data_IF_356004056708
#
_entry.id   IF_356004056708
#
_cell.length_a   1.000
_cell.length_b   1.000
_cell.length_c   1.000
_cell.angle_alpha   90.00
_cell.angle_beta   90.00
_cell.angle_gamma   90.00
#
_symmetry.space_group_name_H-M   'P 1'
#
loop_
_entity.id
_entity.type
_entity.pdbx_description
1 polymer ?
#
# COMPACT_ATOMS: atom_id res chain seq x y z
N UNK A 1 -29.99 -3.05 -25.70
CA UNK A 1 -30.44 -1.91 -25.00
C UNK A 1 -29.85 -1.08 -24.21
N UNK A 2 -29.53 -0.10 -24.34
CA UNK A 2 -28.34 0.41 -23.07
C UNK A 2 -29.25 0.60 -21.96
N UNK A 3 -28.22 0.08 -20.68
CA UNK A 3 -28.36 -0.57 -19.33
C UNK A 3 -28.62 0.94 -18.83
N UNK A 4 -29.77 1.43 -18.07
CA UNK A 4 -30.55 2.38 -17.78
C UNK A 4 -29.73 2.40 -16.47
N UNK A 5 -28.67 3.40 -16.22
CA UNK A 5 -27.73 3.34 -14.59
C UNK A 5 -28.61 4.25 -13.81
N UNK A 6 -29.50 5.34 -14.04
CA UNK A 6 -29.80 6.61 -13.38
C UNK A 6 -30.50 6.30 -12.05
N UNK A 7 -30.96 4.53 -11.85
CA UNK A 7 -31.26 4.64 -10.53
C UNK A 7 -30.15 3.54 -9.25
N UNK A 8 -28.94 3.77 -10.17
CA UNK A 8 -27.84 2.99 -9.21
C UNK A 8 -27.04 4.15 -8.21
N UNK A 9 -26.92 4.66 -7.31
CA UNK A 9 -26.31 5.45 -6.34
C UNK A 9 -24.78 4.64 -6.17
N UNK A 10 -23.95 5.71 -7.27
CA UNK A 10 -21.85 5.06 -6.57
C UNK A 10 -21.55 6.13 -5.91
N UNK A 11 -21.16 5.99 -5.21
CA UNK A 11 -20.64 7.04 -3.92
C UNK A 11 -19.01 6.85 -4.34
N UNK A 12 -18.39 7.94 -5.18
CA UNK A 12 -16.73 8.03 -5.45
C UNK A 12 -16.14 8.38 -4.48
N UNK A 13 -15.24 7.81 -3.67
CA UNK A 13 -14.23 8.94 -2.73
C UNK A 13 -13.16 9.34 -3.24
N UNK A 14 -13.74 10.98 -3.38
CA UNK A 14 -12.61 11.92 -4.03
C UNK A 14 -11.66 12.32 -3.37
N UNK A 15 -10.67 12.41 -3.60
CA UNK A 15 -9.36 12.85 -2.58
C UNK A 15 -8.52 14.05 -3.08
N UNK A 16 -9.52 14.88 -4.09
CA UNK A 16 -8.77 15.75 -5.16
C UNK A 16 -7.44 15.65 -5.68
N UNK A 17 -7.41 14.73 -6.05
CA UNK A 17 -6.71 14.26 -7.35
C UNK A 17 -7.55 13.60 -8.45
N UNK A 18 -6.77 13.71 -9.67
CA UNK A 18 -7.02 13.71 -10.76
C UNK A 18 -7.73 11.93 -11.02
N UNK A 19 -7.24 10.97 -10.32
CA UNK A 19 -7.72 9.91 -10.57
C UNK A 19 -9.42 9.52 -10.06
N UNK A 20 -9.40 10.25 -8.64
CA UNK A 20 -10.64 10.04 -8.30
C UNK A 20 -11.75 11.51 -9.29
N UNK A 21 -11.22 12.44 -9.75
CA UNK A 21 -11.71 13.00 -10.72
C UNK A 21 -12.39 12.44 -11.82
N UNK A 22 -11.32 11.62 -12.33
CA UNK A 22 -11.94 11.00 -13.86
C UNK A 22 -12.51 10.17 -13.60
N UNK A 23 -12.99 9.39 -12.36
CA UNK A 23 -13.13 8.18 -11.42
C UNK A 23 -15.05 8.86 -11.83
N UNK A 24 -15.03 9.86 -11.43
CA UNK A 24 -15.99 10.56 -11.06
C UNK A 24 -17.27 10.69 -12.23
N UNK A 25 -16.02 11.58 -13.70
CA UNK A 25 -16.80 11.92 -14.13
C UNK A 25 -17.07 10.44 -15.61
N UNK A 26 -16.48 9.66 -15.27
CA UNK A 26 -16.76 8.14 -15.98
C UNK A 26 -18.00 7.96 -15.58
N UNK A 27 -18.17 7.70 -14.36
CA UNK A 27 -19.26 6.93 -13.78
C UNK A 27 -20.10 7.93 -13.99
N UNK A 28 -20.26 9.36 -13.95
CA UNK A 28 -21.57 9.57 -14.63
C UNK A 28 -21.69 10.48 -16.05
N UNK A 29 -21.50 9.69 -16.95
CA UNK A 29 -21.17 9.52 -18.53
C UNK A 29 -21.81 8.12 -18.27
N UNK A 30 -21.64 7.38 -17.83
CA UNK A 30 -22.16 6.24 -17.88
C UNK A 30 -23.55 6.27 -17.38
N UNK A 31 -23.83 7.29 -16.87
CA UNK A 31 -25.37 7.80 -16.50
C UNK A 31 -25.76 7.17 -14.80
N UNK A 32 -24.96 6.54 -14.18
CA UNK A 32 -25.21 7.06 -12.65
C UNK A 32 -25.30 7.92 -12.19
N UNK A 33 -26.10 7.56 -10.97
CA UNK A 33 -26.71 8.67 -9.74
C UNK A 33 -25.39 9.05 -9.11
N UNK A 34 -24.40 9.58 -9.53
CA UNK A 34 -22.50 9.97 -8.63
C UNK A 34 -23.21 11.07 -7.65
N UNK A 35 -22.15 10.41 -6.55
CA UNK A 35 -22.40 11.59 -5.51
C UNK A 35 -20.62 11.48 -5.12
N UNK A 36 -20.07 12.49 -4.63
CA UNK A 36 -18.49 12.63 -4.38
C UNK A 36 -18.90 12.49 -2.87
N UNK A 37 -17.21 11.86 -2.26
CA UNK A 37 -16.89 12.28 -1.14
C UNK A 37 -15.71 12.05 -0.87
N UNK A 38 -14.96 13.45 0.16
CA UNK A 38 -14.05 13.61 0.64
C UNK A 38 -14.35 13.25 1.56
N UNK A 39 -12.69 12.64 2.02
CA UNK A 39 -12.50 11.74 3.39
C UNK A 39 -11.13 12.42 4.34
N UNK A 40 -11.83 13.44 5.21
CA UNK A 40 -10.75 13.90 6.30
C UNK A 40 -10.20 12.89 7.02
N UNK A 41 -9.22 12.24 7.09
CA UNK A 41 -8.37 11.27 7.78
C UNK A 41 -7.38 11.43 8.77
N UNK A 42 -6.75 12.55 8.39
CA UNK A 42 -5.93 13.55 9.60
C UNK A 42 -6.16 14.49 9.49
N UNK A 43 -5.81 15.43 10.65
CA UNK A 43 -5.65 16.86 10.29
C UNK A 43 -3.86 17.25 10.06
N UNK A 44 -3.39 17.72 9.44
CA UNK A 44 -2.79 18.00 8.75
C UNK A 44 -2.23 19.85 8.83
N UNK A 45 -2.82 20.39 10.27
CA UNK A 45 -2.96 21.51 10.21
C UNK A 45 -1.26 22.24 10.62
N UNK A 46 -0.74 22.77 9.35
CA UNK A 46 0.82 23.28 9.75
C UNK A 46 0.74 24.46 10.88
N UNK A 47 1.86 25.08 11.22
CA UNK A 47 2.24 26.20 12.39
C UNK A 47 1.43 27.35 11.89
N UNK A 48 1.41 27.41 10.58
CA UNK A 48 0.84 29.07 10.14
C UNK A 48 -0.99 28.61 9.61
N UNK A 49 -1.51 27.44 9.79
CA UNK A 49 -2.77 27.32 9.61
C UNK A 49 -3.28 26.76 8.18
N UNK A 50 -2.45 26.29 7.61
CA UNK A 50 -2.47 25.62 6.33
C UNK A 50 -2.61 24.20 6.24
N UNK A 51 -4.07 23.97 5.56
CA UNK A 51 -4.51 21.91 5.87
C UNK A 51 -4.40 22.19 4.70
N UNK A 52 -3.32 21.24 3.94
CA UNK A 52 -3.81 20.29 2.90
C UNK A 52 -4.83 19.84 2.11
N UNK A 53 -5.28 19.31 3.13
CA UNK A 53 -6.93 19.01 3.12
C UNK A 53 -8.04 19.20 2.57
N UNK A 54 -8.00 20.83 3.11
CA UNK A 54 -8.30 22.16 3.21
C UNK A 54 -7.97 22.26 1.28
N UNK A 55 -7.51 22.53 0.59
CA UNK A 55 -6.88 22.63 -0.67
C UNK A 55 -7.69 21.55 -1.65
N UNK A 56 -7.58 20.44 -1.19
CA UNK A 56 -7.94 19.43 -1.55
C UNK A 56 -9.41 18.98 -1.85
N UNK A 57 -10.16 19.44 -0.80
CA UNK A 57 -11.68 19.57 -0.26
C UNK A 57 -11.89 20.68 -1.81
N UNK A 58 -10.99 22.09 -1.80
CA UNK A 58 -11.62 22.62 -2.70
C UNK A 58 -11.37 22.30 -4.05
N UNK A 59 -10.56 21.05 -4.27
CA UNK A 59 -10.05 20.76 -5.81
C UNK A 59 -11.39 19.49 -6.23
N UNK A 60 -12.22 18.73 -5.06
CA UNK A 60 -13.30 17.98 -5.47
C UNK A 60 -14.64 19.15 -5.63
N UNK A 61 -14.45 19.68 -4.91
CA UNK A 61 -15.88 21.04 -4.81
C UNK A 61 -15.57 21.88 -6.54
N UNK A 62 -14.56 22.10 -6.94
CA UNK A 62 -14.43 22.23 -8.24
C UNK A 62 -14.69 21.44 -9.33
N UNK A 63 -14.28 20.21 -8.92
CA UNK A 63 -14.56 19.23 -10.06
C UNK A 63 -16.04 18.42 -9.93
N UNK A 64 -16.41 18.12 -8.94
CA UNK A 64 -18.11 18.43 -8.27
C UNK A 64 -18.78 19.42 -9.34
N UNK A 65 -18.52 20.32 -9.13
CA UNK A 65 -19.10 21.80 -9.53
C UNK A 65 -19.26 21.40 -10.88
N UNK A 66 -18.21 21.05 -11.71
CA UNK A 66 -17.80 20.97 -13.46
C UNK A 66 -18.28 19.88 -14.09
N UNK A 67 -18.48 19.02 -13.44
CA UNK A 67 -19.29 17.51 -14.08
C UNK A 67 -21.05 17.21 -13.25
N UNK A 68 -21.20 18.62 -12.41
CA UNK A 68 -22.68 18.14 -12.10
C UNK A 68 -22.87 17.09 -10.99
N UNK A 69 -22.08 17.04 -9.72
CA UNK A 69 -22.57 16.19 -8.96
C UNK A 69 -22.56 16.11 -7.64
N UNK A 70 -23.53 15.57 -6.83
CA UNK A 70 -23.45 16.26 -5.16
C UNK A 70 -22.26 16.10 -4.99
N UNK A 71 -21.75 16.96 -4.00
CA UNK A 71 -20.52 17.00 -2.36
C UNK A 71 -20.64 16.69 -1.26
N UNK A 72 -20.02 15.62 -0.52
CA UNK A 72 -20.01 15.85 1.33
C UNK A 72 -18.70 15.82 1.20
N UNK A 73 -18.17 15.66 2.72
CA UNK A 73 -17.41 15.73 3.60
C UNK A 73 -17.70 14.94 5.17
N UNK A 74 -16.49 13.88 5.11
CA UNK A 74 -16.55 12.96 5.83
C UNK A 74 -15.19 13.02 6.58
N UNK A 75 -15.35 13.08 8.39
CA UNK A 75 -14.72 13.23 9.30
C UNK A 75 -14.15 11.72 10.04
N UNK A 76 -12.98 10.76 9.40
CA UNK A 76 -12.43 9.36 10.14
C UNK A 76 -11.24 9.48 10.25
N UNK A 77 -10.70 10.86 11.21
CA UNK A 77 -9.45 11.37 12.00
C UNK A 77 -9.18 10.31 12.87
N UNK A 78 -10.28 10.09 13.58
CA UNK A 78 -10.63 8.80 14.96
C UNK A 78 -10.38 7.60 14.53
N UNK A 79 -11.08 6.97 13.46
CA UNK A 79 -10.84 5.68 13.01
C UNK A 79 -9.67 5.61 12.19
N UNK A 80 -9.06 6.33 11.37
CA UNK A 80 -7.58 6.41 10.88
C UNK A 80 -6.67 6.43 12.18
N UNK A 81 -6.51 6.96 13.08
CA UNK A 81 -5.86 7.42 14.32
C UNK A 81 -5.85 5.55 14.86
N UNK A 82 -6.84 5.50 15.28
CA UNK A 82 -7.65 4.31 15.61
C UNK A 82 -6.50 2.74 15.42
N UNK A 83 -7.23 2.75 14.30
CA UNK A 83 -6.69 1.39 13.41
C UNK A 83 -5.77 1.41 12.52
N UNK A 84 -5.40 2.44 11.61
CA UNK A 84 -4.06 2.66 10.58
C UNK A 84 -2.58 3.38 11.85
N UNK A 85 -2.86 4.33 12.01
CA UNK A 85 -1.86 4.76 12.99
C UNK A 85 -1.03 4.63 14.24
N UNK A 86 -2.19 3.75 15.14
CA UNK A 86 -1.72 3.18 16.24
C UNK A 86 -0.62 1.84 15.57
N UNK A 87 -1.45 0.80 14.62
CA UNK A 87 -0.56 -0.34 14.19
C UNK A 87 0.85 0.53 13.50
N UNK A 88 0.96 1.51 12.65
CA UNK A 88 2.16 1.81 12.01
C UNK A 88 2.93 2.31 12.89
N UNK A 89 2.82 3.11 14.55
CA UNK A 89 3.37 3.21 15.08
C UNK A 89 3.98 2.08 16.18
N UNK A 90 3.25 1.42 16.04
CA UNK A 90 3.58 -0.07 16.97
C UNK A 90 4.62 -1.30 16.26
N UNK A 91 4.08 -1.37 14.39
CA UNK A 91 4.99 -1.81 14.00
C UNK A 91 6.89 -1.42 14.08
N UNK A 92 6.97 0.04 13.71
CA UNK A 92 7.94 0.46 13.67
C UNK A 92 9.08 0.29 15.32
N UNK A 93 8.12 0.53 16.40
CA UNK A 93 8.78 0.16 17.59
C UNK A 93 9.05 -1.17 17.76
N UNK A 94 8.64 -2.34 16.80
CA UNK A 94 9.02 -3.19 16.64
C UNK A 94 9.84 -3.88 15.51
N UNK A 95 10.57 -2.76 15.27
CA UNK A 95 11.69 -2.81 14.43
C UNK A 95 11.78 -2.89 12.95
N UNK A 96 10.17 -3.38 12.77
CA UNK A 96 9.34 -4.10 11.73
C UNK A 96 9.17 -2.63 10.60
N UNK A 97 9.10 -2.65 9.15
CA UNK A 97 9.04 -1.30 8.05
C UNK A 97 7.53 -1.31 7.82
N UNK A 98 5.92 -1.13 8.32
CA UNK A 98 4.69 -1.36 8.18
C UNK A 98 4.44 -0.94 6.47
N UNK A 99 2.92 -1.10 6.40
CA UNK A 99 2.55 -0.62 5.15
C UNK A 99 1.10 0.35 5.63
N UNK A 100 1.45 1.45 5.34
CA UNK A 100 0.13 2.02 6.19
C UNK A 100 -0.64 1.63 5.09
N UNK A 101 -0.78 1.72 3.77
CA UNK A 101 -2.01 1.85 2.82
C UNK A 101 -2.55 0.90 2.55
N UNK A 102 -1.99 -0.49 3.11
CA UNK A 102 -2.99 -1.54 2.93
C UNK A 102 -3.75 -1.78 4.35
N UNK A 103 -3.60 -0.89 5.21
CA UNK A 103 -4.76 -1.06 6.05
C UNK A 103 -5.17 0.03 6.28
N UNK A 104 -4.73 0.94 5.78
CA UNK A 104 -5.74 2.14 4.83
C UNK A 104 -6.85 1.91 4.15
N UNK A 105 -6.70 1.54 3.28
CA UNK A 105 -7.55 0.76 2.29
C UNK A 105 -8.73 -0.72 2.68
N UNK A 106 -8.22 -1.29 3.65
CA UNK A 106 -8.99 -2.47 4.60
C UNK A 106 -10.00 -1.76 5.38
N UNK A 107 -9.20 -0.58 6.33
CA UNK A 107 -9.95 -0.09 7.26
C UNK A 107 -11.13 0.91 7.23
N UNK A 108 -10.48 1.82 6.18
CA UNK A 108 -10.94 2.74 5.91
C UNK A 108 -11.76 2.99 4.68
N UNK A 109 -10.82 2.71 3.57
CA UNK A 109 -11.47 3.15 2.43
C UNK A 109 -12.74 2.23 1.69
N UNK A 110 -12.51 0.72 2.58
CA UNK A 110 -13.41 -0.27 2.20
C UNK A 110 -13.77 -0.65 3.12
N UNK A 111 -13.92 -0.12 4.70
CA UNK A 111 -14.73 -0.49 5.79
C UNK A 111 -15.45 0.75 6.39
N UNK A 112 -15.20 1.79 6.79
CA UNK A 112 -15.72 2.81 7.12
C UNK A 112 -16.13 3.92 6.11
N UNK A 113 -15.61 4.07 5.18
CA UNK A 113 -16.11 4.28 4.01
C UNK A 113 -17.37 3.79 3.17
N UNK A 114 -17.15 2.30 3.32
CA UNK A 114 -18.58 1.68 2.80
C UNK A 114 -20.12 1.53 4.04
N UNK A 115 -19.22 1.62 5.06
CA UNK A 115 -20.64 2.04 6.13
C UNK A 115 -20.97 3.34 6.17
N UNK A 116 -20.61 4.50 5.56
CA UNK A 116 -21.01 5.20 5.66
C UNK A 116 -21.72 5.94 4.47
N UNK A 117 -21.21 4.96 3.14
CA UNK A 117 -21.67 5.17 1.69
C UNK A 117 -23.28 4.74 2.12
N UNK A 118 -23.54 3.26 2.74
CA UNK A 118 -24.73 2.82 2.61
C UNK A 118 -25.70 3.99 3.17
N UNK A 119 -25.12 4.70 4.29
CA UNK A 119 -26.21 5.53 4.77
C UNK A 119 -26.54 6.75 3.79
N UNK A 120 -25.95 6.80 2.76
CA UNK A 120 -26.28 7.78 1.37
C UNK A 120 -27.32 7.00 1.23
N UNK A 121 -27.03 5.83 1.03
CA UNK A 121 -28.00 5.10 0.13
C UNK A 121 -27.31 4.19 -1.08
N UNK A 122 -26.21 4.13 -1.02
CA UNK A 122 -25.21 3.71 -2.23
C UNK A 122 -25.83 2.15 -2.15
N UNK A 123 -25.63 1.80 -3.50
CA UNK A 123 -25.41 0.90 -4.14
C UNK A 123 -24.06 -0.12 -4.51
N UNK A 124 -23.44 1.22 -4.71
CA UNK A 124 -21.86 1.08 -4.79
C UNK A 124 -20.91 2.05 -4.48
N UNK A 125 -19.68 1.81 -3.98
CA UNK A 125 -18.61 2.57 -4.07
C UNK A 125 -17.75 2.52 -5.21
N UNK A 126 -17.11 3.57 -5.35
CA UNK A 126 -16.09 3.81 -6.29
C UNK A 126 -15.01 4.15 -5.92
N UNK A 127 -13.79 4.46 -6.17
CA UNK A 127 -12.69 4.77 -6.25
C UNK A 127 -11.51 4.98 -7.22
N UNK A 128 -10.50 5.59 -6.75
CA UNK A 128 -9.21 6.11 -8.35
C UNK A 128 -8.21 4.93 -8.10
N UNK A 129 -8.85 3.75 -7.69
CA UNK A 129 -7.79 3.25 -7.56
C UNK A 129 -7.53 2.02 -8.93
N UNK A 130 -6.20 1.89 -9.53
CA UNK A 130 -5.60 1.06 -10.53
C UNK A 130 -6.01 -0.88 -10.34
N UNK A 131 -7.34 -1.08 -10.54
CA UNK A 131 -7.27 -2.54 -10.05
C UNK A 131 -8.60 -2.71 -10.96
N UNK A 132 -9.19 -3.83 -11.28
CA UNK A 132 -10.04 -4.82 -11.96
C UNK A 132 -10.73 -5.55 -11.10
N UNK A 133 -11.58 -6.07 -11.29
CA UNK A 133 -12.90 -6.58 -10.69
C UNK A 133 -13.54 -7.66 -11.84
N UNK A 134 -13.18 -8.93 -11.88
CA UNK A 134 -14.19 -10.01 -12.56
C UNK A 134 -15.01 -10.98 -11.51
N UNK A 135 -16.47 -11.19 -11.93
CA UNK A 135 -17.26 -12.10 -11.62
C UNK A 135 -17.08 -13.51 -12.00
N UNK A 136 -16.90 -14.39 -11.60
CA UNK A 136 -16.90 -15.63 -12.12
C UNK A 136 -18.21 -16.37 -12.45
N UNK A 137 -18.32 -17.19 -13.09
CA UNK A 137 -19.66 -18.24 -12.80
C UNK A 137 -20.56 -18.76 -11.78
N UNK A 138 -20.15 -18.58 -10.57
CA UNK A 138 -20.86 -18.68 -9.34
C UNK A 138 -21.42 -17.19 -8.93
N UNK A 139 -20.68 -16.35 -9.28
CA UNK A 139 -21.18 -14.86 -8.92
C UNK A 139 -20.35 -14.13 -7.77
N UNK A 140 -19.00 -15.28 -7.71
CA UNK A 140 -17.57 -14.98 -6.68
C UNK A 140 -16.63 -13.73 -7.19
N UNK A 141 -16.32 -12.35 -6.59
CA UNK A 141 -15.77 -11.19 -7.26
C UNK A 141 -14.18 -11.40 -7.20
N UNK A 142 -13.65 -11.59 -7.97
CA UNK A 142 -12.12 -11.59 -8.20
C UNK A 142 -11.31 -10.14 -7.73
N UNK A 143 -9.97 -10.17 -7.40
CA UNK A 143 -9.41 -8.70 -7.54
C UNK A 143 -8.27 -9.09 -8.74
N UNK A 144 -8.47 -8.11 -9.81
CA UNK A 144 -7.36 -8.26 -11.02
C UNK A 144 -6.53 -7.44 -11.28
N UNK A 145 -5.21 -7.60 -11.76
CA UNK A 145 -4.68 -6.33 -11.86
C UNK A 145 -4.96 -5.59 -13.00
N UNK A 146 -4.66 -4.21 -12.99
CA UNK A 146 -5.01 -3.30 -14.41
C UNK A 146 -4.14 -3.01 -14.83
N UNK A 147 -5.07 -2.82 -16.40
CA UNK A 147 -4.50 -2.54 -17.47
C UNK A 147 -2.84 -1.92 -17.51
N UNK A 148 -2.57 -1.26 -16.52
CA UNK A 148 -1.37 0.13 -16.54
C UNK A 148 -1.12 -0.96 -14.94
N UNK A 149 -0.01 -1.73 -15.84
CA UNK A 149 1.07 -2.62 -14.81
C UNK A 149 2.06 -1.62 -14.06
N UNK A 150 2.24 -0.51 -14.52
CA UNK A 150 3.39 0.50 -13.65
C UNK A 150 2.24 1.06 -12.41
N UNK A 151 1.03 1.03 -12.68
CA UNK A 151 0.06 1.83 -11.83
C UNK A 151 -1.12 1.02 -11.31
N UNK A 152 -0.96 -0.45 -11.25
CA UNK A 152 -1.72 -1.33 -10.61
C UNK A 152 -1.69 -1.55 -9.37
N UNK A 153 -2.57 -1.52 -8.67
CA UNK A 153 -2.28 -1.27 -7.31
C UNK A 153 -3.28 -2.59 -6.26
N UNK A 154 -3.31 -3.32 -7.20
CA UNK A 154 -4.03 -4.57 -6.31
C UNK A 154 -3.24 -4.92 -4.99
N UNK A 155 -1.70 -5.04 -5.25
CA UNK A 155 -0.68 -4.89 -3.60
C UNK A 155 -1.76 -4.44 -2.83
N UNK A 156 -2.00 -3.10 -3.21
CA UNK A 156 -2.40 -2.29 -1.70
C UNK A 156 -4.20 -3.13 -1.49
N UNK A 157 -4.52 -3.68 -2.21
CA UNK A 157 -6.08 -4.20 -1.86
C UNK A 157 -6.15 -5.53 -1.51
N UNK A 158 -5.04 -6.13 -1.47
CA UNK A 158 -4.92 -7.16 -1.33
C UNK A 158 -5.46 -8.31 0.05
N UNK A 159 -5.90 -7.03 1.26
CA UNK A 159 -6.45 -7.56 2.41
C UNK A 159 -7.96 -7.06 1.61
N UNK A 160 -8.66 -7.03 0.76
CA UNK A 160 -10.33 -6.93 0.38
C UNK A 160 -10.63 -8.29 0.23
N UNK A 161 -11.68 -8.94 1.00
CA UNK A 161 -12.23 -10.11 -0.06
C UNK A 161 -13.19 -9.81 -0.46
N UNK A 162 -13.83 -10.83 -0.76
CA UNK A 162 -14.95 -11.03 -2.15
C UNK A 162 -15.98 -10.14 -1.80
N UNK A 163 -16.71 -10.26 -0.28
CA UNK A 163 -17.63 -9.41 0.19
C UNK A 163 -17.82 -8.31 -0.21
N UNK A 164 -16.54 -7.78 0.16
CA UNK A 164 -16.18 -6.33 0.20
C UNK A 164 -16.14 -5.83 -1.18
N UNK A 165 -15.32 -6.30 -2.23
CA UNK A 165 -15.66 -6.52 -3.21
C UNK A 165 -16.85 -6.14 -4.21
N UNK A 166 -17.69 -6.91 -3.85
CA UNK A 166 -19.19 -7.21 -4.42
C UNK A 166 -20.29 -5.86 -4.51
N UNK A 167 -19.19 -4.47 -3.48
CA UNK A 167 -20.12 -3.43 -3.62
C UNK A 167 -19.09 -2.23 -3.92
N UNK A 168 -17.90 -2.53 -4.73
CA UNK A 168 -16.88 -2.16 -5.16
C UNK A 168 -16.55 -1.90 -6.86
N UNK A 169 -16.22 -0.23 -7.06
CA UNK A 169 -16.29 -0.29 -9.01
C UNK A 169 -15.05 0.34 -8.98
N UNK A 170 -13.90 0.10 -10.05
CA UNK A 170 -12.87 0.73 -10.01
C UNK A 170 -12.39 1.20 -11.45
N UNK A 171 -13.39 2.12 -11.60
CA UNK A 171 -13.68 2.73 -13.35
C UNK A 171 -12.18 2.99 -14.02
N UNK A 172 -11.00 2.55 -13.28
CA UNK A 172 -9.54 2.93 -14.01
C UNK A 172 -9.19 2.04 -14.57
N UNK A 173 -9.84 0.98 -14.33
CA UNK A 173 -9.39 -0.51 -14.63
C UNK A 173 -8.48 -0.85 -16.05
N UNK A 174 -9.24 -0.03 -17.07
CA UNK A 174 -8.73 -0.23 -18.62
C UNK A 174 -8.25 0.59 -19.07
N UNK A 175 -7.25 1.31 -18.42
CA UNK A 175 -6.79 2.76 -18.42
C UNK A 175 -5.79 3.31 -17.93
N UNK A 176 -4.55 3.50 -18.92
CA UNK A 176 -3.40 4.07 -18.20
C UNK A 176 -3.34 5.49 -17.85
N UNK A 177 -2.20 5.64 -17.11
CA UNK A 177 -2.22 6.87 -16.65
C UNK A 177 -2.04 8.25 -17.31
N UNK A 178 -1.41 7.90 -18.49
CA UNK A 178 -1.66 9.11 -19.34
C UNK A 178 -3.36 8.82 -19.93
N UNK A 179 -3.85 8.02 -20.54
CA UNK A 179 -5.16 8.19 -20.95
C UNK A 179 -6.24 8.93 -19.72
N UNK A 180 -6.12 8.54 -18.65
CA UNK A 180 -6.12 9.42 -17.38
C UNK A 180 -6.38 11.03 -17.64
N UNK A 181 -4.66 11.36 -17.21
CA UNK A 181 -4.49 12.93 -17.58
C UNK A 181 -4.77 13.33 -18.89
N UNK A 182 -5.01 12.74 -20.26
CA UNK A 182 -5.65 13.18 -21.15
C UNK A 182 -7.19 13.35 -21.23
N UNK A 183 -8.12 12.51 -20.40
CA UNK A 183 -9.74 12.61 -20.15
C UNK A 183 -9.80 13.99 -19.54
N UNK A 184 -8.72 13.64 -18.43
CA UNK A 184 -8.97 14.84 -17.09
C UNK A 184 -9.26 16.62 -18.00
N UNK A 185 -7.83 16.22 -19.03
CA UNK A 185 -7.42 17.81 -19.90
C UNK A 185 -8.69 17.56 -20.63
N UNK A 186 -9.06 17.01 -21.45
CA UNK A 186 -10.36 17.24 -22.55
C UNK A 186 -11.63 17.30 -21.92
N UNK A 187 -11.73 17.21 -20.62
CA UNK A 187 -13.02 17.27 -19.62
C UNK A 187 -12.97 18.87 -19.39
N UNK A 188 -11.75 19.27 -18.90
CA UNK A 188 -11.37 20.49 -18.54
C UNK A 188 -11.33 20.53 -17.13
N UNK A 189 -11.09 20.03 -16.40
CA UNK A 189 -11.02 19.39 -14.77
C UNK A 189 -9.89 19.98 -14.34
N UNK A 190 -9.70 20.62 -13.24
CA UNK A 190 -8.98 21.40 -12.39
C UNK A 190 -8.32 20.92 -11.50
N UNK A 191 -7.88 19.67 -11.63
CA UNK A 191 -6.88 18.56 -11.20
C UNK A 191 -6.21 17.64 -12.26
N UNK A 192 -6.73 18.42 -13.15
CA UNK A 192 -5.88 17.48 -15.04
C UNK A 192 -4.15 17.67 -14.77
N UNK A 193 -4.38 18.92 -14.32
CA UNK A 193 -1.87 19.01 -14.17
C UNK A 193 -1.94 18.83 -13.03
N UNK A 194 -2.59 18.65 -11.90
CA UNK A 194 -2.04 18.27 -10.73
C UNK A 194 -1.34 16.79 -10.39
N UNK A 195 0.38 16.58 -9.18
CA UNK A 195 0.88 16.08 -9.65
C UNK A 195 -0.15 14.93 -9.04
N UNK A 196 0.60 13.66 -8.85
CA UNK A 196 0.25 12.65 -8.09
C UNK A 196 0.80 12.99 -6.44
N UNK A 197 -0.26 12.29 -5.63
CA UNK A 197 0.22 12.31 -4.07
C UNK A 197 1.27 11.34 -4.05
N UNK A 198 2.33 11.74 -3.78
CA UNK A 198 3.84 10.29 -3.38
C UNK A 198 3.77 10.81 -1.79
N UNK A 199 4.31 9.28 -1.19
CA UNK A 199 4.28 8.96 0.00
C UNK A 199 3.22 8.74 0.66
N UNK A 200 3.24 8.98 2.07
CA UNK A 200 2.15 7.91 2.62
C UNK A 200 1.28 9.45 3.27
N UNK A 201 0.11 8.96 3.41
CA UNK A 201 -1.15 10.56 3.19
C UNK A 201 -0.93 11.53 4.22
N UNK A 202 -0.58 10.86 5.52
CA UNK A 202 -0.40 11.91 6.66
C UNK A 202 1.05 12.53 7.06
N UNK A 203 1.67 12.01 5.95
CA UNK A 203 3.47 12.89 6.13
C UNK A 203 3.50 13.82 4.90
N UNK A 204 2.55 13.41 4.18
CA UNK A 204 2.75 14.56 3.15
C UNK A 204 4.28 14.39 2.29
N UNK A 205 4.53 15.07 0.91
CA UNK A 205 5.63 14.89 -0.01
C UNK A 205 6.88 15.06 0.42
N UNK A 206 6.86 16.52 1.14
CA UNK A 206 8.20 16.90 1.35
C UNK A 206 8.99 16.17 2.50
N UNK A 207 9.41 15.00 2.38
CA UNK A 207 10.68 14.28 2.79
C UNK A 207 10.63 14.27 4.61
N UNK A 208 9.78 14.95 4.99
CA UNK A 208 10.01 15.26 6.54
C UNK A 208 9.73 13.97 7.35
N UNK A 209 9.60 12.52 6.70
CA UNK A 209 9.31 11.45 7.04
C UNK A 209 10.16 11.11 8.91
N UNK A 210 11.92 11.50 8.85
CA UNK A 210 11.87 11.45 10.16
C UNK A 210 11.59 12.46 11.29
N UNK A 211 11.46 13.58 10.86
CA UNK A 211 11.00 14.32 12.01
C UNK A 211 9.52 14.16 12.21
N UNK A 212 8.80 13.49 11.72
CA UNK A 212 7.24 13.82 11.57
C UNK A 212 7.62 11.73 12.82
N UNK A 213 8.08 11.09 12.37
CA UNK A 213 8.14 10.17 13.30
C UNK A 213 8.57 10.04 14.34
N UNK A 214 9.95 11.12 14.82
CA UNK A 214 10.58 11.46 15.87
C UNK A 214 9.85 11.91 16.78
N UNK A 215 8.31 12.42 16.46
CA UNK A 215 7.74 13.27 17.35
C UNK A 215 6.48 11.78 18.49
N UNK A 216 6.62 10.43 17.27
CA UNK A 216 5.70 9.52 18.07
C UNK A 216 6.75 8.44 18.68
N UNK A 217 8.18 8.29 18.09
CA UNK A 217 9.12 7.75 18.76
C UNK A 217 10.42 8.05 18.91
N UNK A 218 10.98 8.14 20.21
CA UNK A 218 11.78 8.48 20.60
C UNK A 218 13.04 8.10 19.64
N UNK A 219 14.35 8.85 19.22
CA UNK A 219 15.08 8.58 18.40
C UNK A 219 15.98 8.19 19.37
N UNK A 220 16.66 6.75 19.27
CA UNK A 220 17.52 5.70 19.92
C UNK A 220 18.79 5.85 19.06
N UNK A 221 20.34 6.74 19.56
CA UNK A 221 20.98 6.59 18.32
C UNK A 221 21.71 5.42 18.97
N UNK A 222 22.61 5.03 18.01
CA UNK A 222 23.60 3.79 18.00
C UNK A 222 24.59 3.31 16.86
N UNK A 223 24.91 1.90 16.64
CA UNK A 223 26.01 1.42 16.14
C UNK A 223 25.98 1.29 15.06
N UNK A 224 26.15 1.87 13.57
CA UNK A 224 26.44 0.56 12.41
C UNK A 224 27.59 -0.28 12.22
N UNK A 225 27.49 -1.09 12.40
CA UNK A 225 28.14 -2.04 12.33
C UNK A 225 28.17 -2.97 11.09
N UNK A 226 29.23 -3.61 10.49
CA UNK A 226 29.74 -4.74 9.77
C UNK A 226 29.23 -6.21 10.34
N UNK A 227 28.92 -7.29 9.39
CA UNK A 227 28.81 -8.99 10.40
C UNK A 227 29.87 -9.19 10.89
N UNK A 228 30.99 -8.90 10.44
CA UNK A 228 32.23 -9.24 11.30
C UNK A 228 32.67 -8.35 12.57
N UNK A 229 31.49 -7.26 12.87
CA UNK A 229 31.68 -6.58 14.17
C UNK A 229 32.49 -5.08 14.00
N UNK A 230 32.74 -5.03 12.90
CA UNK A 230 33.38 -3.56 12.75
C UNK A 230 32.36 -2.68 12.88
N UNK A 231 32.31 -1.42 13.61
CA UNK A 231 31.80 -0.10 13.94
C UNK A 231 32.30 0.65 12.72
N UNK A 232 31.19 1.06 11.97
CA UNK A 232 31.41 1.45 10.49
C UNK A 232 30.93 3.26 10.67
N UNK A 233 30.21 3.38 11.37
CA UNK A 233 29.25 4.79 11.73
C UNK A 233 28.34 5.00 12.70
N UNK A 234 27.63 5.51 12.99
CA UNK A 234 26.50 5.94 14.07
C UNK A 234 25.21 6.50 12.90
N UNK A 235 24.29 5.28 13.82
CA UNK A 235 22.45 5.68 13.09
C UNK A 235 22.18 6.75 14.10
N UNK A 236 20.72 6.90 13.33
CA UNK A 236 19.70 8.39 14.56
C UNK A 236 18.78 7.20 15.07
N UNK A 237 18.59 6.24 14.82
CA UNK A 237 17.49 5.68 15.07
C UNK A 237 17.20 4.41 14.13
N UNK A 238 17.10 3.22 14.87
CA UNK A 238 16.84 2.06 13.21
C UNK A 238 15.29 2.32 12.79
N UNK A 239 14.51 3.23 13.53
CA UNK A 239 13.10 3.00 12.90
C UNK A 239 13.21 4.14 11.46
N UNK A 240 14.35 4.20 11.19
CA UNK A 240 14.58 5.38 9.88
C UNK A 240 15.74 4.74 8.74
N UNK A 241 14.87 3.82 9.49
CA UNK A 241 15.83 2.29 8.09
C UNK A 241 15.25 1.38 7.78
N UNK A 242 15.28 0.92 6.51
CA UNK A 242 14.58 -0.15 6.28
C UNK A 242 15.76 -1.66 5.43
N UNK A 243 15.54 -2.80 5.72
CA UNK A 243 16.39 -3.29 4.90
C UNK A 243 16.42 -3.28 3.28
N UNK A 244 17.58 -3.24 3.09
CA UNK A 244 18.36 -3.07 1.56
C UNK A 244 18.15 -1.76 1.37
N UNK A 245 17.93 -0.87 1.86
CA UNK A 245 18.16 0.95 2.18
C UNK A 245 19.86 1.60 1.82
N UNK A 246 19.74 2.13 0.63
CA UNK A 246 21.04 2.62 0.27
C UNK A 246 21.18 4.30 1.01
N UNK A 247 20.21 4.91 0.89
CA UNK A 247 20.19 6.46 0.98
C UNK A 247 20.33 6.57 2.80
N UNK A 248 20.87 7.78 3.30
CA UNK A 248 20.78 8.36 4.27
C UNK A 248 21.64 7.38 5.47
N UNK A 249 22.44 6.31 5.03
CA UNK A 249 23.76 5.78 5.73
C UNK A 249 24.43 6.50 6.34
N UNK A 250 24.92 7.90 5.46
CA UNK A 250 26.17 8.88 5.44
C UNK A 250 27.48 8.29 5.36
N UNK A 251 27.62 6.75 4.87
CA UNK A 251 28.68 6.43 4.95
C UNK A 251 29.34 6.29 3.21
N UNK A 252 30.36 6.49 3.15
CA UNK A 252 31.35 6.43 2.29
C UNK A 252 32.23 5.59 1.40
N UNK A 253 32.81 5.41 0.53
CA UNK A 253 33.75 4.26 0.00
C UNK A 253 35.02 4.56 1.08
N UNK A 254 35.85 2.92 1.36
CA UNK A 254 36.27 2.94 2.25
C UNK A 254 37.92 2.42 1.59
N UNK A 255 39.13 2.44 2.28
CA UNK A 255 40.11 1.75 1.47
C UNK A 255 40.13 0.60 0.43
N UNK A 256 39.31 -0.14 1.00
CA UNK A 256 39.36 -1.37 0.25
C UNK A 256 38.36 -1.68 -0.63
N UNK A 257 37.34 -0.53 -0.79
CA UNK A 257 36.03 -0.99 -1.61
C UNK A 257 35.22 0.21 -1.92
N UNK A 258 34.86 1.13 -3.20
CA UNK A 258 34.10 1.72 -3.56
C UNK A 258 32.94 1.17 -3.74
N UNK A 259 32.36 -0.05 -3.49
CA UNK A 259 31.07 0.17 -3.60
C UNK A 259 30.10 0.82 -2.60
N UNK A 260 29.08 0.48 -2.56
CA UNK A 260 28.08 1.30 -2.27
C UNK A 260 27.35 0.17 -0.77
N UNK A 261 27.48 1.00 0.59
CA UNK A 261 26.83 0.59 1.43
C UNK A 261 25.00 0.52 1.68
N UNK A 262 24.59 -0.58 2.03
CA UNK A 262 23.11 -0.85 1.91
C UNK A 262 23.47 -1.00 3.64
N UNK A 263 21.59 -1.17 4.05
CA UNK A 263 20.91 -1.90 5.08
C UNK A 263 21.01 -3.33 4.89
N UNK A 264 21.75 -4.00 5.57
CA UNK A 264 21.77 -5.96 5.53
C UNK A 264 20.93 -6.31 6.92
N UNK A 265 20.73 -5.70 7.89
CA UNK A 265 20.37 -6.08 9.28
C UNK A 265 19.92 -4.84 10.06
N UNK A 266 19.41 -5.60 11.43
CA UNK A 266 19.11 -4.62 12.50
C UNK A 266 18.57 -5.90 13.72
N UNK A 267 19.28 -4.75 14.75
CA UNK A 267 19.45 -5.69 15.75
C UNK A 267 18.92 -5.06 16.75
N UNK A 268 17.39 -5.02 16.98
CA UNK A 268 16.87 -4.32 18.34
C UNK A 268 17.23 -4.48 19.67
N UNK A 269 17.30 -5.67 19.76
CA UNK A 269 18.28 -5.49 21.48
C UNK A 269 19.29 -4.66 21.48
N UNK A 270 20.03 -5.14 21.17
CA UNK A 270 21.27 -4.08 20.35
C UNK A 270 21.42 -2.88 20.42
N UNK A 271 20.43 -2.33 19.95
CA UNK A 271 20.46 -1.29 18.96
C UNK A 271 21.76 -1.04 17.85
N UNK A 272 21.88 -1.89 17.09
CA UNK A 272 22.96 -2.32 15.94
C UNK A 272 21.93 -2.08 14.75
N UNK A 273 22.39 -1.43 13.73
CA UNK A 273 22.02 -1.44 12.21
C UNK A 273 23.93 -2.59 11.61
N UNK A 274 23.35 -3.34 10.93
CA UNK A 274 23.70 -4.07 10.12
C UNK A 274 23.97 -3.61 8.67
N UNK A 275 24.91 -2.98 8.39
CA UNK A 275 25.52 -2.06 6.60
C UNK A 275 26.54 -3.09 5.96
N UNK A 276 26.31 -3.27 4.90
CA UNK A 276 27.13 -4.03 4.48
C UNK A 276 27.32 -3.82 2.79
N UNK A 277 28.48 -3.56 2.19
CA UNK A 277 28.88 -3.40 0.85
C UNK A 277 28.20 -3.74 -0.29
N UNK A 278 27.73 -3.65 -1.64
CA UNK A 278 27.87 -4.41 -2.79
C UNK A 278 25.95 -4.56 -2.63
N UNK A 279 25.56 -4.70 -4.12
CA UNK A 279 24.10 -4.26 -4.49
C UNK A 279 23.92 -5.68 -4.37
N UNK A 280 24.34 -6.84 -4.45
CA UNK A 280 24.00 -8.25 -4.10
C UNK A 280 25.00 -9.04 -2.86
N UNK A 281 24.85 -8.07 -2.07
CA UNK A 281 25.07 -8.77 -0.63
C UNK A 281 24.46 -9.71 0.11
N UNK A 282 25.51 -10.70 0.46
CA UNK A 282 24.49 -12.11 0.70
C UNK A 282 23.78 -12.33 2.03
N UNK A 283 23.90 -11.21 2.89
CA UNK A 283 22.63 -11.04 3.68
C UNK A 283 21.30 -10.58 3.07
N UNK A 284 21.70 -9.63 1.87
CA UNK A 284 19.90 -9.39 1.64
C UNK A 284 19.21 -9.80 0.73
N UNK A 285 19.93 -11.72 0.63
CA UNK A 285 19.22 -12.62 -0.05
C UNK A 285 18.47 -13.59 1.39
N UNK A 286 17.12 -13.59 0.54
CA UNK A 286 16.84 -14.98 1.33
C UNK A 286 15.91 -15.99 0.31
N UNK A 287 15.62 -17.04 1.10
CA UNK A 287 15.42 -18.25 0.62
C UNK A 287 13.89 -18.55 0.39
N UNK A 288 13.38 -18.10 1.43
CA UNK A 288 12.00 -18.29 2.11
C UNK A 288 11.61 -17.43 3.28
N UNK A 289 10.49 -17.26 3.98
CA UNK A 289 9.99 -16.28 4.78
C UNK A 289 9.20 -17.21 5.49
N UNK A 290 8.56 -16.33 6.66
CA UNK A 290 7.14 -16.50 7.21
C UNK A 290 6.85 -15.78 7.14
N UNK A 291 5.25 -15.65 7.33
CA UNK A 291 4.18 -14.61 7.41
C UNK A 291 2.67 -14.92 8.22
N UNK A 292 2.20 -14.00 9.02
CA UNK A 292 0.92 -14.07 9.97
C UNK A 292 0.05 -13.26 9.76
N UNK A 293 -0.77 -13.08 9.61
CA UNK A 293 -1.95 -12.43 9.44
C UNK A 293 -2.69 -12.24 8.14
N UNK A 294 -2.71 -13.73 7.78
CA UNK A 294 -3.30 -13.84 6.32
C UNK A 294 -4.51 -13.50 6.21
N UNK A 295 -4.23 -12.55 4.80
CA UNK A 295 -6.22 -12.39 3.97
C UNK A 295 -6.04 -12.80 2.64
N UNK A 296 -7.26 -13.71 2.60
CA UNK A 296 -7.49 -13.95 1.06
C UNK A 296 -8.60 -13.16 0.52
N UNK A 297 -8.83 -13.23 -0.88
CA UNK A 297 -9.58 -12.22 -1.36
C UNK A 297 -10.91 -13.35 -1.67
N UNK A 298 -10.49 -14.45 -1.55
CA UNK A 298 -11.22 -16.03 -2.40
C UNK A 298 -10.92 -16.97 -1.09
N UNK A 299 -11.66 -18.00 -0.90
CA UNK A 299 -11.04 -19.36 -0.67
C UNK A 299 -10.37 -20.07 -1.09
N UNK A 300 -8.56 -19.48 -1.12
CA UNK A 300 -7.84 -19.90 -1.11
C UNK A 300 -7.26 -21.76 -1.64
N UNK A 301 -7.78 -21.69 0.20
CA UNK A 301 -7.49 -23.50 0.64
C UNK A 301 -8.50 -24.35 0.09
N UNK A 302 -9.40 -24.42 -0.21
CA UNK A 302 -10.75 -24.95 -0.98
C UNK A 302 -9.98 -24.65 -2.52
N UNK A 303 -9.74 -23.59 -3.40
CA UNK A 303 -9.43 -23.76 -4.67
C UNK A 303 -7.58 -24.42 -5.03
N UNK A 304 -6.78 -24.13 -4.16
CA UNK A 304 -5.61 -24.36 -4.24
C UNK A 304 -4.69 -25.53 -3.26
N UNK A 305 -5.23 -25.57 -2.15
CA UNK A 305 -5.35 -26.58 -1.29
C UNK A 305 -4.02 -25.72 -0.40
N UNK A 306 -3.51 -26.26 1.14
CA UNK A 306 -2.73 -26.28 1.98
C UNK A 306 -1.31 -25.28 0.98
N UNK A 307 -1.22 -26.14 0.18
CA UNK A 307 0.54 -26.27 -0.80
C UNK A 307 0.00 -25.57 -2.41
N UNK A 308 0.10 -24.45 -2.40
CA UNK A 308 0.27 -24.20 -3.94
C UNK A 308 1.16 -23.63 -4.62
N UNK A 309 1.99 -23.69 -5.76
CA UNK A 309 2.52 -22.51 -6.71
C UNK A 309 2.16 -21.26 -6.94
N UNK A 310 2.52 -20.32 -7.04
CA UNK A 310 1.89 -19.17 -7.43
C UNK A 310 2.99 -18.08 -7.92
N UNK A 311 2.89 -17.08 -8.32
CA UNK A 311 3.99 -15.71 -7.83
C UNK A 311 2.94 -14.58 -6.33
N UNK A 312 4.50 -14.22 -6.63
CA UNK A 312 4.09 -13.04 -5.19
C UNK A 312 4.76 -11.66 -5.36
N UNK A 313 4.64 -10.86 -4.94
CA UNK A 313 5.41 -9.69 -4.63
C UNK A 313 5.30 -8.84 -3.21
N UNK A 314 6.69 -8.69 -2.74
CA UNK A 314 7.45 -8.57 -1.61
C UNK A 314 7.15 -7.09 -1.37
N UNK A 315 7.18 -6.64 -2.16
CA UNK A 315 7.18 -4.37 -2.52
C UNK A 315 6.28 -4.29 -3.30
N UNK A 316 5.73 -2.97 -3.40
CA UNK A 316 4.68 -2.90 -4.78
C UNK A 316 5.13 -2.78 -5.72
N UNK A 317 6.66 -2.31 -6.34
CA UNK A 317 7.19 -2.27 -7.44
C UNK A 317 7.79 -3.19 -7.89
N UNK A 318 8.03 -4.47 -7.38
CA UNK A 318 8.65 -5.27 -7.08
C UNK A 318 8.25 -6.24 -8.57
N UNK A 319 9.25 -6.82 -9.51
CA UNK A 319 8.59 -8.04 -10.15
C UNK A 319 8.41 -8.95 -9.61
N UNK A 320 7.33 -9.85 -9.95
CA UNK A 320 6.93 -11.27 -9.56
C UNK A 320 8.22 -12.10 -9.33
N UNK A 321 7.80 -12.89 -8.42
CA UNK A 321 8.45 -13.85 -8.31
C UNK A 321 7.92 -15.29 -7.44
N UNK A 322 8.77 -16.07 -8.57
CA UNK A 322 7.47 -17.53 -8.47
C UNK A 322 7.86 -18.18 -7.14
N UNK A 323 6.63 -18.44 -6.24
CA UNK A 323 6.93 -18.87 -4.94
C UNK A 323 5.73 -20.14 -4.99
N UNK A 324 6.37 -20.82 -3.90
CA UNK A 324 5.14 -21.88 -3.39
C UNK A 324 4.78 -21.86 -1.73
N UNK A 325 3.60 -21.56 -1.85
CA UNK A 325 2.59 -21.08 -0.67
C UNK A 325 2.36 -22.50 0.47
N UNK A 326 3.07 -22.46 1.56
CA UNK A 326 2.36 -23.71 2.30
C UNK A 326 1.67 -22.78 3.87
N UNK A 327 0.62 -23.21 3.98
CA UNK A 327 -0.35 -22.73 4.54
C UNK A 327 -0.52 -23.76 5.91
N UNK A 328 -0.57 -22.69 6.95
CA UNK A 328 -0.62 -23.93 8.35
C UNK A 328 -1.66 -24.05 8.37
N UNK A 329 -2.23 -25.34 9.06
CA UNK A 329 -3.65 -25.61 9.72
C UNK A 329 -3.94 -24.86 10.68
N UNK A 330 -3.67 -24.13 11.06
CA UNK A 330 -4.74 -22.94 12.16
C UNK A 330 -5.13 -21.87 10.69
N UNK A 331 -4.31 -21.66 9.69
CA UNK A 331 -5.03 -20.80 8.35
C UNK A 331 -4.64 -19.38 8.89
N UNK A 332 -3.81 -19.15 9.90
CA UNK A 332 -2.72 -17.96 10.18
C UNK A 332 -1.50 -17.75 9.90
N UNK A 333 -0.60 -18.75 9.67
CA UNK A 333 0.46 -18.64 9.34
C UNK A 333 1.10 -18.75 7.61
N UNK A 334 1.74 -18.62 7.03
CA UNK A 334 2.58 -19.57 5.76
C UNK A 334 3.39 -19.08 5.72
N UNK A 335 4.19 -20.21 5.47
CA UNK A 335 6.20 -20.20 5.17
C UNK A 335 5.52 -20.03 3.13
N UNK A 336 6.22 -19.60 2.63
CA UNK A 336 6.75 -18.61 1.30
C UNK A 336 8.26 -19.15 0.84
N UNK A 337 8.48 -20.42 0.25
CA UNK A 337 9.47 -20.86 -0.16
C UNK A 337 9.60 -20.29 -1.52
N UNK A 338 10.70 -19.78 -1.86
CA UNK A 338 11.11 -18.86 -3.69
C UNK A 338 11.75 -20.08 -4.79
N UNK A 339 11.52 -19.82 -5.31
CA UNK A 339 11.79 -20.29 -6.87
C UNK A 339 13.22 -19.92 -6.85
N UNK A 340 13.98 -18.83 -6.51
CA UNK A 340 14.87 -17.81 -6.61
C UNK A 340 15.10 -17.20 -5.57
N UNK A 341 16.20 -16.76 -4.75
CA UNK A 341 16.67 -16.09 -3.62
C UNK A 341 16.55 -14.57 -3.80
N UNK A 342 15.34 -14.03 -2.92
CA UNK A 342 14.69 -12.84 -3.31
C UNK A 342 15.20 -11.77 -2.26
N UNK A 343 15.38 -10.73 -2.71
CA UNK A 343 16.34 -9.71 -2.07
C UNK A 343 15.76 -9.14 -1.28
N UNK A 344 16.17 -8.41 0.24
CA UNK A 344 15.53 -7.39 1.12
C UNK A 344 14.32 -7.89 1.35
N UNK A 345 13.93 -9.12 1.72
CA UNK A 345 12.63 -9.55 2.75
C UNK A 345 12.94 -8.65 3.45
N UNK A 346 11.56 -7.91 3.79
CA UNK A 346 11.12 -6.60 4.87
C UNK A 346 10.47 -7.15 6.04
N UNK A 347 10.64 -7.55 7.28
CA UNK A 347 9.84 -7.75 7.87
C UNK A 347 8.46 -6.34 8.54
N UNK A 348 7.26 -6.69 8.48
CA UNK A 348 5.72 -5.94 8.40
C UNK A 348 5.58 -5.22 6.93
N UNK A 349 6.27 -5.29 5.80
CA UNK A 349 5.30 -5.38 4.95
C UNK A 349 4.81 -6.15 4.24
N UNK A 350 3.72 -6.45 3.33
CA UNK A 350 2.78 -7.30 2.76
C UNK A 350 3.69 -8.36 1.72
N UNK A 351 3.56 -9.49 2.18
CA UNK A 351 3.67 -10.70 0.53
C UNK A 351 2.29 -10.54 0.29
N UNK A 352 2.19 -10.45 -1.43
CA UNK A 352 1.12 -10.54 -2.06
C UNK A 352 0.94 -11.92 -3.08
N UNK A 353 -0.05 -12.59 -3.45
CA UNK A 353 0.01 -13.41 -4.24
C UNK A 353 -0.94 -13.26 -5.23
N UNK A 354 0.05 -13.87 -6.22
CA UNK A 354 -0.63 -13.98 -7.63
C UNK A 354 -1.05 -14.91 -8.32
N UNK A 355 -2.23 -15.32 -9.46
CA UNK A 355 -2.68 -16.52 -10.14
C UNK A 355 -2.20 -15.55 -11.41
N UNK A 356 -1.41 -15.66 -12.14
CA UNK A 356 -1.62 -14.85 -13.42
C UNK A 356 -2.21 -12.91 -13.24
N UNK A 357 -2.72 -12.67 -13.93
CA UNK A 357 -4.02 -11.40 -13.35
C UNK A 357 -4.59 -11.49 -11.86
N UNK A 358 -5.02 -12.51 -11.47
CA UNK A 358 -5.53 -12.09 -10.53
C UNK A 358 -4.74 -12.26 -9.02
N UNK A 359 -5.19 -11.29 -7.95
CA UNK A 359 -4.39 -11.49 -6.71
C UNK A 359 -5.57 -12.27 -5.21
N UNK A 360 -4.45 -13.22 -5.21
CA UNK A 360 -5.17 -13.85 -4.53
C UNK A 360 -5.39 -13.81 -2.82
N UNK A 361 -4.65 -13.09 -2.24
CA UNK A 361 -4.49 -11.65 -0.95
C UNK A 361 -2.91 -11.77 -0.80
N UNK A 362 -2.87 -11.16 0.68
CA UNK A 362 -1.76 -11.10 1.13
C UNK A 362 -1.82 -11.70 2.62
N UNK A 363 -0.80 -12.04 3.44
CA UNK A 363 -0.17 -11.51 4.44
C UNK A 363 1.59 -10.64 5.18
N UNK A 364 1.04 -10.33 6.47
CA UNK A 364 2.73 -9.97 6.22
C UNK A 364 3.45 -10.69 7.05
N UNK A 365 4.81 -10.18 6.34
CA UNK A 365 6.27 -10.90 6.28
C UNK A 365 6.02 -10.61 8.36
N UNK A 366 6.72 -11.72 8.66
CA UNK A 366 7.07 -11.86 9.97
C UNK A 366 9.14 -11.74 10.18
N UNK A 367 8.84 -12.76 8.99
CA UNK A 367 10.69 -13.25 9.10
C UNK A 367 11.18 -13.98 7.68
N UNK A 368 12.50 -13.70 7.29
CA UNK A 368 13.02 -14.35 6.30
C UNK A 368 14.90 -15.22 6.75
N UNK A 369 14.75 -16.14 6.08
CA UNK A 369 15.59 -16.70 5.66
C UNK A 369 16.14 -17.12 4.78
N UNK A 370 17.63 -17.42 4.96
CA UNK A 370 18.37 -17.88 3.84
C UNK A 370 18.94 -19.45 4.27
N UNK A 371 18.65 -20.51 3.49
CA UNK A 371 19.08 -21.86 3.73
C UNK A 371 17.69 -22.26 5.13
N UNK A 372 18.63 -22.44 6.73
CA UNK A 372 18.38 -22.53 7.75
C UNK A 372 18.28 -21.75 8.56
N UNK A 373 19.32 -20.23 7.97
CA UNK A 373 19.37 -19.50 8.74
C UNK A 373 18.35 -18.38 8.99
N UNK A 374 18.04 -17.92 9.88
CA UNK A 374 17.41 -16.68 9.98
C UNK A 374 17.74 -15.34 10.12
N UNK A 375 17.67 -14.73 9.13
CA UNK A 375 18.80 -13.34 8.82
C UNK A 375 18.05 -12.66 9.51
N UNK A 376 18.69 -11.88 10.26
CA UNK A 376 18.92 -10.41 11.28
C UNK A 376 18.38 -9.04 10.46
N UNK A 377 16.99 -9.19 11.03
CA UNK A 377 16.16 -8.11 9.84
C UNK A 377 15.79 -7.06 10.82
N UNK A 378 15.52 -7.72 12.36
CA UNK A 378 14.97 -6.91 13.57
C UNK A 378 15.65 -7.24 14.74
#
# INVERSE_FOLDING_TARGET
MMTDHSHTRVVVGMSGGVDSSVTALLLKRQGYDVVGVFMKNWDDTDENGVCTATEDYKDVAKVAAKIGIPYYSVNFEKEYWDRVFKYFIAEYKKGRTPNPDVICNKEIKFKAFIDYANQLGADYVATGHYADLKRDADGRMHLMRAKDQHKDQTYFLSQLDYHQLDKVMFPLANYTKPEIRQIAKEAGLATADKKDSVGICFIGEDGHFREFLSQYIPAQPGNMETVDGQVVGHHMGLMYYTIGQRRGLGLGGNKKSNETWFVIGKDIKKNILYVGQGYHNEHLYATHLEASDIHWVDDVVSNYGHDFHCTAKFRYRQKDVGVTAHIAEDGQHVTVEFDDPARAITPGQAVVFYDGQECLGSAIIDRAYNNERQLQYV
#
